data_IF_111817432214
#
_entry.id   IF_111817432214
#
_cell.length_a   1.000
_cell.length_b   1.000
_cell.length_c   1.000
_cell.angle_alpha   90.00
_cell.angle_beta   90.00
_cell.angle_gamma   90.00
#
_symmetry.space_group_name_H-M   'P 1'
#
loop_
_entity.id
_entity.type
_entity.pdbx_description
1 polymer ?
#
# COMPACT_ATOMS: atom_id res chain seq x y z
N UNK A 1 -11.85 -30.96 -4.17
CA UNK A 1 -10.56 -30.61 -3.94
C UNK A 1 -10.74 -29.60 -3.48
N UNK A 2 -9.97 -29.42 -1.91
CA UNK A 2 -9.30 -29.07 -0.68
C UNK A 2 -9.81 -27.64 -0.90
N UNK A 3 -10.67 -26.98 -0.31
CA UNK A 3 -10.42 -25.77 0.10
C UNK A 3 -9.47 -25.50 1.36
N UNK A 4 -8.51 -24.90 1.17
CA UNK A 4 -7.56 -25.17 1.95
C UNK A 4 -8.00 -23.36 2.71
N UNK A 5 -8.63 -23.34 4.16
CA UNK A 5 -8.68 -22.72 5.04
C UNK A 5 -7.85 -22.26 6.09
N UNK A 6 -6.78 -21.00 4.69
CA UNK A 6 -5.91 -20.89 6.06
C UNK A 6 -5.83 -19.41 6.95
N UNK A 7 -6.71 -20.02 7.97
CA UNK A 7 -6.94 -19.18 9.02
C UNK A 7 -5.40 -18.53 9.58
N UNK A 8 -5.43 -17.31 9.01
CA UNK A 8 -4.45 -16.19 9.33
C UNK A 8 -4.46 -16.02 10.85
N UNK A 9 -4.00 -16.16 11.53
CA UNK A 9 -3.74 -16.21 12.74
C UNK A 9 -2.66 -14.75 13.30
N UNK A 10 -3.29 -13.60 13.23
CA UNK A 10 -2.87 -12.36 13.00
C UNK A 10 -2.41 -12.36 14.81
N UNK A 11 -0.83 -11.89 14.82
CA UNK A 11 -0.07 -12.23 16.45
C UNK A 11 -0.38 -10.78 16.86
N UNK A 12 -0.73 -10.90 18.18
CA UNK A 12 -0.45 -10.24 19.43
C UNK A 12 0.54 -8.78 19.38
N UNK A 13 0.19 -8.37 18.60
CA UNK A 13 0.42 -6.51 18.61
C UNK A 13 -0.31 -5.61 18.00
N UNK A 14 -1.11 -4.63 18.97
CA UNK A 14 -1.23 -4.10 19.20
C UNK A 14 -2.09 -3.12 18.24
N UNK A 15 -3.24 -3.71 17.29
CA UNK A 15 -3.46 -3.09 15.87
C UNK A 15 -4.69 -2.08 16.56
N UNK A 16 -3.99 -0.25 16.17
CA UNK A 16 -5.15 0.50 16.63
C UNK A 16 -5.80 0.52 15.67
N UNK A 17 -7.17 -0.27 15.31
CA UNK A 17 -7.75 -0.15 13.66
C UNK A 17 -8.89 0.90 14.21
N UNK A 18 -8.86 1.92 13.29
CA UNK A 18 -9.82 2.98 12.57
C UNK A 18 -10.62 1.92 11.76
N UNK A 19 -12.27 2.01 12.12
CA UNK A 19 -13.09 1.39 11.29
C UNK A 19 -13.80 2.58 10.71
N UNK A 20 -13.86 2.56 9.22
CA UNK A 20 -14.64 3.73 8.52
C UNK A 20 -15.01 2.74 7.40
N UNK A 21 -15.90 2.40 6.89
CA UNK A 21 -16.42 1.21 5.94
C UNK A 21 -15.35 0.11 5.69
N UNK A 22 -16.56 -0.91 6.46
CA UNK A 22 -15.61 -2.34 5.81
C UNK A 22 -13.98 -2.51 5.24
N UNK A 23 -13.23 -1.48 5.63
CA UNK A 23 -11.53 -1.78 5.17
C UNK A 23 -10.68 -1.97 6.79
N UNK A 24 -10.29 -3.14 6.38
CA UNK A 24 -9.32 -3.70 7.87
C UNK A 24 -7.82 -3.05 7.12
N UNK A 25 -7.41 -1.72 7.99
CA UNK A 25 -6.51 -0.55 7.77
C UNK A 25 -5.13 -1.11 8.86
N UNK A 26 -4.07 -1.09 7.84
CA UNK A 26 -2.97 -1.71 8.84
C UNK A 26 -1.85 -0.39 8.63
N UNK A 27 -0.95 -0.41 9.70
CA UNK A 27 0.08 0.55 9.77
C UNK A 27 1.26 -0.11 9.07
N UNK A 28 2.08 0.77 7.79
CA UNK A 28 3.37 0.78 7.37
C UNK A 28 4.51 1.30 7.94
N UNK A 29 5.36 0.21 8.22
CA UNK A 29 6.36 0.22 8.89
C UNK A 29 6.83 1.76 8.53
N UNK A 30 7.29 1.64 7.48
CA UNK A 30 7.98 3.26 7.08
C UNK A 30 6.96 4.12 6.92
N UNK A 31 5.97 4.26 6.91
CA UNK A 31 5.29 5.14 6.81
C UNK A 31 4.09 5.30 8.16
N UNK A 32 4.28 6.21 9.13
CA UNK A 32 4.12 5.59 10.19
C UNK A 32 2.43 6.76 10.36
N UNK A 33 2.41 7.69 9.70
CA UNK A 33 1.10 9.31 9.26
C UNK A 33 0.22 8.31 8.60
N UNK A 34 0.63 7.10 7.46
CA UNK A 34 -0.39 6.30 7.34
C UNK A 34 -1.03 5.07 7.60
N UNK A 35 -1.83 4.85 7.01
CA UNK A 35 -2.99 3.66 6.94
C UNK A 35 -3.34 3.35 6.06
N UNK A 36 -2.79 1.63 5.18
CA UNK A 36 -3.52 1.22 4.43
C UNK A 36 -4.26 0.02 4.23
N UNK A 37 -5.51 0.39 3.54
CA UNK A 37 -6.68 -0.88 3.13
C UNK A 37 -6.16 -1.83 2.77
N UNK A 38 -7.00 -3.19 3.49
CA UNK A 38 -6.79 -4.71 2.53
C UNK A 38 -7.47 -4.15 0.84
N UNK A 39 -8.58 -3.35 1.10
CA UNK A 39 -9.28 -3.14 -0.51
C UNK A 39 -8.31 -1.61 -1.36
N UNK A 40 -6.99 -1.68 -1.05
CA UNK A 40 -5.86 -0.47 -1.91
C UNK A 40 -6.03 1.13 -1.19
N UNK A 41 -6.90 0.88 -0.63
CA UNK A 41 -7.07 2.60 -0.06
C UNK A 41 -5.99 3.10 1.05
N UNK A 42 -5.75 4.40 0.70
CA UNK A 42 -4.23 4.85 1.60
C UNK A 42 -5.20 5.76 2.27
N UNK A 43 -5.19 6.13 3.41
CA UNK A 43 -5.40 7.53 4.59
C UNK A 43 -3.98 7.66 5.18
N UNK A 44 -4.21 8.81 4.90
CA UNK A 44 -3.30 10.29 5.97
C UNK A 44 -4.05 10.03 7.26
N UNK A 45 -3.24 10.13 8.66
CA UNK A 45 -3.67 10.18 10.11
C UNK A 45 -3.58 11.56 10.13
N UNK A 46 -4.40 12.10 11.01
CA UNK A 46 -3.93 13.19 11.85
C UNK A 46 -3.16 13.75 12.54
N UNK A 47 -1.96 14.42 12.27
CA UNK A 47 -0.84 14.70 12.81
C UNK A 47 -0.29 16.05 12.68
N UNK A 48 0.93 16.30 13.40
CA UNK A 48 1.66 17.47 13.64
C UNK A 48 2.96 17.58 12.89
N UNK A 49 2.92 18.25 11.85
CA UNK A 49 4.40 18.63 11.30
C UNK A 49 4.76 19.87 11.81
N UNK A 50 6.51 19.89 12.22
CA UNK A 50 7.03 20.85 12.80
C UNK A 50 7.70 21.37 11.33
N UNK A 51 7.36 22.44 11.49
CA UNK A 51 7.80 23.68 9.94
C UNK A 51 8.93 24.87 10.45
N UNK A 52 9.67 24.85 9.98
CA UNK A 52 10.68 26.44 9.93
C UNK A 52 10.43 27.40 8.95
N UNK A 53 10.03 28.44 9.22
CA UNK A 53 9.93 29.35 7.96
C UNK A 53 11.18 29.99 7.75
N UNK A 54 11.25 30.50 6.49
CA UNK A 54 12.32 31.47 6.07
C UNK A 54 13.30 32.33 6.81
N UNK A 55 12.61 33.09 8.01
CA UNK A 55 13.30 33.91 9.03
C UNK A 55 13.51 33.14 9.88
N UNK A 56 13.61 31.35 9.90
CA UNK A 56 13.68 30.72 11.28
C UNK A 56 13.00 30.15 12.29
N UNK A 57 11.64 31.03 11.89
CA UNK A 57 10.72 30.70 12.98
C UNK A 57 10.17 29.59 12.99
N UNK A 58 10.66 28.46 14.36
CA UNK A 58 9.67 26.70 14.19
C UNK A 58 8.45 27.41 14.78
N UNK A 59 7.65 26.54 14.36
CA UNK A 59 5.89 25.95 14.24
C UNK A 59 5.43 25.25 13.80
N UNK A 60 4.28 24.68 14.65
CA UNK A 60 3.64 23.41 14.33
C UNK A 60 2.50 23.51 13.56
N UNK A 61 2.32 22.56 11.96
CA UNK A 61 1.21 22.87 11.46
C UNK A 61 0.24 21.08 11.50
N UNK A 62 -1.20 21.62 11.87
CA UNK A 62 -2.08 20.58 12.34
C UNK A 62 -2.24 20.11 10.58
N UNK A 63 -2.20 18.49 10.48
CA UNK A 63 -3.23 17.81 9.77
C UNK A 63 -4.01 16.91 9.79
N UNK A 64 -5.23 17.87 9.56
CA UNK A 64 -5.99 15.85 9.32
C UNK A 64 -5.93 15.12 8.60
N UNK A 65 -6.32 14.44 8.50
CA UNK A 65 -6.00 13.05 8.17
C UNK A 65 -7.64 13.22 6.82
N UNK A 66 -6.62 12.33 5.50
CA UNK A 66 -7.55 12.00 4.81
C UNK A 66 -7.26 10.89 3.91
N UNK A 67 -8.04 10.82 3.17
CA UNK A 67 -7.67 9.81 1.85
C UNK A 67 -6.35 10.29 0.80
N UNK A 68 -5.48 9.67 0.26
CA UNK A 68 -4.53 10.03 -0.19
C UNK A 68 -4.62 9.24 -1.76
N UNK A 69 -5.32 10.53 -2.47
CA UNK A 69 -5.60 10.23 -3.80
C UNK A 69 -4.38 10.01 -4.83
N UNK A 70 -4.64 8.29 -5.70
CA UNK A 70 -3.68 7.86 -5.78
C UNK A 70 -3.60 8.50 -7.61
N UNK A 71 -2.60 9.09 -8.31
CA UNK A 71 -2.46 9.37 -9.41
C UNK A 71 -2.07 8.03 -10.36
N UNK A 72 -2.54 7.74 -11.53
CA UNK A 72 -2.36 7.01 -12.39
C UNK A 72 -0.79 7.30 -13.42
N UNK A 73 -0.02 6.52 -13.30
CA UNK A 73 0.81 6.85 -14.19
C UNK A 73 0.88 6.36 -15.54
N UNK A 74 1.72 6.27 -16.46
CA UNK A 74 1.65 6.12 -18.14
C UNK A 74 1.45 4.83 -18.45
N UNK A 75 1.82 3.96 -17.42
CA UNK A 75 1.76 2.75 -17.55
C UNK A 75 0.14 1.55 -17.14
N UNK A 76 -0.14 2.49 -16.63
CA UNK A 76 -1.22 2.49 -15.65
C UNK A 76 -1.56 1.95 -14.21
N UNK A 77 -0.17 1.61 -13.37
CA UNK A 77 -0.42 2.02 -12.30
C UNK A 77 -0.28 2.84 -11.47
N UNK A 78 -1.15 3.03 -10.14
CA UNK A 78 -1.81 3.54 -9.18
C UNK A 78 -0.46 3.79 -8.15
N UNK A 79 -0.07 5.17 -8.08
CA UNK A 79 0.78 5.63 -7.10
C UNK A 79 0.12 6.85 -5.97
N UNK A 80 0.90 6.81 -4.91
CA UNK A 80 0.47 7.89 -4.17
C UNK A 80 1.77 8.52 -3.35
N UNK A 81 1.43 9.73 -3.27
CA UNK A 81 2.53 10.97 -2.55
C UNK A 81 2.52 10.92 -1.08
N UNK A 82 2.88 9.95 -0.30
CA UNK A 82 2.90 9.74 1.05
C UNK A 82 3.85 11.00 1.97
N UNK A 83 4.43 12.03 1.16
CA UNK A 83 4.51 13.17 1.61
C UNK A 83 6.58 13.55 2.04
N UNK A 84 6.71 14.60 1.69
CA UNK A 84 7.87 14.93 1.73
C UNK A 84 9.21 14.38 0.08
N UNK A 85 7.91 14.35 -0.62
CA UNK A 85 8.61 13.55 -2.37
C UNK A 85 8.55 12.14 -2.45
N UNK A 86 8.14 11.38 -1.07
CA UNK A 86 7.98 9.77 -0.89
C UNK A 86 6.84 10.07 -1.79
N UNK A 87 7.36 9.13 -2.90
CA UNK A 87 6.10 8.16 -3.77
C UNK A 87 6.33 6.98 -3.78
N UNK A 88 5.14 6.13 -4.12
CA UNK A 88 5.10 4.77 -3.93
C UNK A 88 4.03 4.25 -4.31
N UNK A 89 3.82 3.22 -4.98
CA UNK A 89 2.75 2.64 -5.52
C UNK A 89 1.95 1.57 -4.66
N UNK A 90 0.73 1.80 -4.79
CA UNK A 90 -0.80 1.58 -4.58
C UNK A 90 -0.62 -0.16 -4.05
N UNK A 91 0.01 -0.66 -5.00
CA UNK A 91 -0.12 -1.94 -4.54
C UNK A 91 1.22 -2.57 -3.80
N UNK A 92 1.84 -1.97 -3.80
CA UNK A 92 3.24 -2.49 -2.77
C UNK A 92 2.96 -2.41 -1.86
N UNK A 93 2.66 -0.82 -1.15
CA UNK A 93 1.80 -0.36 0.13
C UNK A 93 1.00 -1.55 0.67
N UNK A 94 0.16 -1.98 -0.08
CA UNK A 94 -0.72 -3.08 0.48
C UNK A 94 0.35 -4.85 0.96
N UNK A 95 0.73 -4.82 -0.42
CA UNK A 95 1.26 -6.30 0.04
C UNK A 95 2.37 -6.19 1.18
N UNK A 96 3.30 -5.27 1.24
CA UNK A 96 3.84 -4.48 2.37
C UNK A 96 3.34 -4.94 3.63
N UNK A 97 1.83 -4.40 3.74
CA UNK A 97 1.63 -4.00 4.81
C UNK A 97 0.74 -5.06 5.60
N UNK A 98 0.76 -6.00 4.76
CA UNK A 98 -0.55 -7.34 4.81
C UNK A 98 0.43 -8.48 5.03
N UNK A 99 1.05 -8.76 3.85
CA UNK A 99 2.19 -10.03 3.72
C UNK A 99 3.49 -9.66 3.87
N UNK A 100 3.96 -8.50 3.87
CA UNK A 100 5.36 -8.34 4.43
C UNK A 100 6.19 -8.07 3.09
N UNK A 101 6.94 -7.05 3.27
CA UNK A 101 8.52 -6.93 2.33
C UNK A 101 8.46 -7.79 1.80
N UNK A 102 8.84 -8.26 0.25
CA UNK A 102 9.70 -9.22 0.17
C UNK A 102 10.81 -8.33 -0.89
N UNK A 103 12.34 -7.99 -0.04
CA UNK A 103 12.96 -7.12 -0.77
C UNK A 103 13.90 -7.33 -1.79
N UNK A 104 13.85 -8.84 -2.22
CA UNK A 104 14.83 -9.29 -2.78
C UNK A 104 14.38 -9.07 -4.01
N UNK A 105 15.32 -8.34 -5.29
CA UNK A 105 15.49 -8.31 -6.60
C UNK A 105 14.40 -8.95 -7.51
N UNK A 106 14.55 -10.29 -7.70
CA UNK A 106 13.79 -11.34 -8.21
C UNK A 106 12.10 -11.22 -7.98
N UNK A 107 11.57 -10.20 -7.19
CA UNK A 107 10.28 -10.37 -6.75
C UNK A 107 9.61 -9.10 -7.28
N UNK A 108 8.44 -9.48 -7.88
CA UNK A 108 7.50 -8.10 -8.06
C UNK A 108 6.54 -8.62 -7.97
N UNK A 109 5.73 -7.02 -7.90
CA UNK A 109 3.86 -7.35 -7.60
C UNK A 109 3.18 -7.55 -8.70
N UNK A 110 2.32 -8.78 -8.96
CA UNK A 110 1.57 -9.11 -10.10
C UNK A 110 0.37 -8.65 -9.48
N UNK A 111 -1.08 -8.86 -10.48
CA UNK A 111 -2.35 -8.30 -10.59
C UNK A 111 -3.06 -9.76 -11.22
N UNK A 112 -3.41 -10.21 -10.12
CA UNK A 112 -4.18 -11.39 -10.39
C UNK A 112 -5.17 -11.58 -11.95
N UNK A 113 -5.83 -10.45 -11.70
CA UNK A 113 -6.59 -9.74 -12.91
C UNK A 113 -6.31 -9.26 -14.02
N UNK A 114 -5.01 -8.95 -13.90
CA UNK A 114 -4.45 -7.94 -15.17
C UNK A 114 -5.01 -6.32 -14.74
N UNK A 115 -5.80 -6.32 -14.38
CA UNK A 115 -5.98 -4.68 -13.91
C UNK A 115 -5.25 -3.77 -13.05
N UNK A 116 -4.36 -3.03 -13.31
CA UNK A 116 -3.35 -2.20 -12.45
C UNK A 116 -4.03 -1.26 -11.60
N UNK A 117 -5.04 -0.73 -11.67
CA UNK A 117 -5.90 -0.10 -11.23
C UNK A 117 -6.96 -0.94 -9.71
N UNK A 118 -7.10 -1.96 -9.82
CA UNK A 118 -7.26 -3.08 -9.08
C UNK A 118 -5.97 -3.30 -7.75
N UNK A 119 -6.35 -2.24 -6.22
CA UNK A 119 -5.25 -2.82 -6.10
C UNK A 119 -5.44 -3.19 -4.54
N UNK A 120 -6.40 -4.03 -4.27
CA UNK A 120 -7.32 -4.68 -3.26
C UNK A 120 -6.23 -5.75 -3.39
N UNK A 121 -6.17 -6.29 -1.62
CA UNK A 121 -5.26 -7.04 -1.10
C UNK A 121 -5.33 -8.94 -1.91
N UNK A 122 -6.63 -8.98 -2.40
CA UNK A 122 -6.84 -10.33 -2.62
C UNK A 122 -6.66 -10.40 -4.42
N UNK A 123 -6.57 -9.63 -5.03
CA UNK A 123 -5.83 -9.34 -6.14
C UNK A 123 -4.31 -9.39 -6.98
N UNK A 124 -3.58 -9.12 -5.27
CA UNK A 124 -1.80 -8.67 -5.42
C UNK A 124 -1.11 -10.06 -4.88
N UNK A 125 -0.21 -10.44 -5.46
CA UNK A 125 0.55 -11.31 -5.01
C UNK A 125 1.96 -11.43 -5.44
N UNK A 126 3.13 -11.26 -4.17
CA UNK A 126 4.42 -10.91 -5.02
C UNK A 126 4.85 -12.74 -5.92
N UNK A 127 5.08 -12.54 -7.20
CA UNK A 127 5.81 -13.47 -8.23
C UNK A 127 6.93 -13.08 -8.75
N UNK A 128 7.86 -13.99 -8.60
CA UNK A 128 9.19 -14.30 -9.38
C UNK A 128 9.26 -13.34 -10.45
N UNK A 129 10.38 -12.57 -11.03
CA UNK A 129 10.45 -11.63 -12.74
C UNK A 129 10.58 -13.15 -13.50
N UNK A 130 10.73 -14.31 -13.08
CA UNK A 130 10.59 -15.69 -14.45
C UNK A 130 9.01 -15.95 -14.02
N UNK A 131 8.51 -15.87 -13.40
CA UNK A 131 6.69 -15.80 -13.48
C UNK A 131 6.05 -15.17 -13.82
N UNK A 132 6.67 -13.78 -13.95
CA UNK A 132 5.70 -12.61 -14.16
C UNK A 132 5.86 -12.64 -15.51
N UNK A 133 7.09 -13.07 -16.23
CA UNK A 133 7.30 -12.95 -17.71
C UNK A 133 6.23 -13.84 -18.50
N UNK A 134 6.49 -15.31 -17.61
CA UNK A 134 5.18 -16.28 -18.52
C UNK A 134 4.20 -16.24 -18.18
N UNK A 135 3.58 -15.43 -17.40
CA UNK A 135 2.00 -15.03 -17.54
C UNK A 135 2.22 -14.12 -18.23
N UNK A 136 3.24 -12.73 -18.45
CA UNK A 136 2.89 -11.54 -19.65
C UNK A 136 2.77 -12.35 -20.97
N UNK A 137 3.35 -13.64 -21.04
CA UNK A 137 3.44 -14.35 -22.87
C UNK A 137 2.24 -15.14 -22.95
N UNK A 138 1.83 -15.87 -22.03
CA UNK A 138 0.11 -16.06 -21.86
C UNK A 138 -1.23 -14.96 -22.18
N UNK A 139 -1.17 -14.10 -21.92
CA UNK A 139 -2.06 -13.05 -22.15
C UNK A 139 -1.92 -12.28 -23.80
N UNK A 140 -0.95 -12.97 -24.50
CA UNK A 140 -1.12 -12.20 -25.76
C UNK A 140 -1.08 -13.68 -27.27
N UNK A 141 -1.59 -14.72 -26.50
CA UNK A 141 -2.09 -16.24 -27.53
C UNK A 141 -4.05 -16.00 -27.03
#
# INVERSE_FOLDING_TARGET
>A
MMKVNMKLSYGNQGLDMMQQKHSIYGKHPDYPNHRISIDGEIYSVDHVQKMVRKDGIKYNRKRAGQVVEPRTTHKGYSRVELGRGNVSYSHRLVLETFIGSKNYPEFQCDHLNGQKEDNRLENLEWVTQTQNMRRAHRLKE
#
